data_IF_407118487688
#
_entry.id   IF_407118487688
#
_cell.length_a   1.000
_cell.length_b   1.000
_cell.length_c   1.000
_cell.angle_alpha   90.00
_cell.angle_beta   90.00
_cell.angle_gamma   90.00
#
_symmetry.space_group_name_H-M   'P 1'
#
loop_
_entity.id
_entity.type
_entity.pdbx_description
1 polymer ?
#
# COMPACT_ATOMS: atom_id res chain seq x y z
N UNK A 1 13.58 10.48 18.59
CA UNK A 1 12.54 9.72 17.69
C UNK A 1 12.76 10.13 16.49
N UNK A 2 12.23 9.35 15.43
CA UNK A 2 11.95 10.06 13.76
C UNK A 2 10.68 10.73 14.23
N UNK A 3 10.77 11.97 14.27
CA UNK A 3 9.71 12.45 13.71
C UNK A 3 9.36 13.25 12.20
N UNK A 4 8.22 13.29 11.54
CA UNK A 4 7.81 13.88 10.65
C UNK A 4 6.68 14.75 11.17
N UNK A 5 6.22 15.93 10.95
CA UNK A 5 5.25 16.72 10.93
C UNK A 5 4.06 16.69 10.33
N UNK A 6 4.27 15.47 9.23
CA UNK A 6 3.13 15.25 8.22
C UNK A 6 2.44 13.49 8.53
N UNK A 7 3.05 12.63 9.93
CA UNK A 7 2.96 12.15 10.17
C UNK A 7 2.39 11.99 11.09
N UNK A 8 1.03 11.03 11.50
CA UNK A 8 0.65 10.93 12.86
C UNK A 8 0.71 8.93 13.26
N UNK A 9 1.23 8.49 12.57
CA UNK A 9 0.92 6.88 12.73
C UNK A 9 1.39 6.15 11.41
N UNK A 10 2.17 5.11 12.06
CA UNK A 10 2.79 4.15 10.62
C UNK A 10 2.14 2.57 11.13
N UNK A 11 1.44 1.86 10.51
CA UNK A 11 1.24 0.68 10.59
C UNK A 11 2.18 -0.09 9.82
N UNK A 12 2.76 -1.20 10.15
CA UNK A 12 3.46 -2.52 9.01
C UNK A 12 2.34 -3.83 9.79
N UNK A 13 1.50 -3.82 7.96
CA UNK A 13 0.51 -4.65 7.93
C UNK A 13 1.25 -6.21 6.78
N UNK A 14 2.51 -5.84 6.40
CA UNK A 14 2.53 -6.60 5.16
C UNK A 14 3.18 -8.33 5.89
N UNK A 15 2.88 -8.12 7.13
CA UNK A 15 3.33 -9.81 7.45
C UNK A 15 1.75 -10.82 7.91
N UNK A 16 0.81 -9.69 7.88
CA UNK A 16 -0.73 -10.19 8.44
C UNK A 16 -1.06 -11.38 7.32
N UNK A 17 -1.55 -12.30 7.80
CA UNK A 17 -1.84 -13.02 7.17
C UNK A 17 -3.53 -13.44 7.54
N UNK A 18 -4.18 -13.33 8.32
CA UNK A 18 -5.69 -13.71 8.58
C UNK A 18 -6.22 -12.82 9.61
N UNK A 19 -7.36 -12.21 9.75
CA UNK A 19 -8.30 -11.85 10.52
C UNK A 19 -7.54 -11.05 11.91
N UNK A 20 -6.47 -10.26 11.38
CA UNK A 20 -5.38 -9.71 12.25
C UNK A 20 -5.31 -7.99 12.37
N UNK A 21 -6.41 -7.54 11.22
CA UNK A 21 -7.03 -6.67 10.70
C UNK A 21 -8.13 -5.97 10.38
N UNK A 22 -8.81 -5.59 10.70
CA UNK A 22 -10.51 -5.13 9.28
C UNK A 22 -10.13 -4.06 8.26
N UNK A 23 -8.84 -4.50 8.33
CA UNK A 23 -8.29 -3.32 6.93
C UNK A 23 -7.40 -4.30 6.01
N UNK A 24 -8.48 -4.74 4.79
CA UNK A 24 -8.08 -5.95 3.81
C UNK A 24 -8.54 -5.30 2.78
N UNK A 25 -7.60 -5.46 1.71
CA UNK A 25 -8.45 -5.25 0.35
C UNK A 25 -8.35 -6.55 -0.48
N UNK A 26 -9.65 -6.46 -0.83
CA UNK A 26 -10.19 -7.45 -1.73
C UNK A 26 -9.93 -7.36 -3.20
N UNK A 27 -9.48 -8.09 -4.18
CA UNK A 27 -9.31 -7.88 -5.22
C UNK A 27 -9.52 -9.47 -6.59
N UNK A 28 -9.81 -9.24 -7.94
CA UNK A 28 -10.19 -10.13 -8.54
C UNK A 28 -8.80 -10.60 -8.88
N UNK A 29 -8.20 -11.84 -9.12
CA UNK A 29 -6.92 -12.07 -9.94
C UNK A 29 -7.83 -12.11 -11.04
N UNK A 30 -6.71 -11.64 -12.19
CA UNK A 30 -7.14 -11.51 -13.42
C UNK A 30 -6.97 -12.84 -13.94
N UNK A 31 -5.89 -13.48 -14.03
CA UNK A 31 -4.97 -14.89 -14.06
C UNK A 31 -5.82 -15.74 -14.41
N UNK A 32 -6.73 -16.20 -12.87
CA UNK A 32 -7.27 -16.98 -12.19
C UNK A 32 -8.83 -17.02 -12.26
N UNK A 33 -9.31 -15.35 -11.93
CA UNK A 33 -10.81 -15.33 -12.31
C UNK A 33 -11.17 -15.45 -10.94
N UNK A 34 -10.16 -15.63 -9.39
CA UNK A 34 -10.55 -15.99 -7.96
C UNK A 34 -10.47 -14.76 -7.53
N UNK A 35 -11.32 -14.52 -6.45
CA UNK A 35 -11.36 -13.30 -5.20
C UNK A 35 -10.06 -13.59 -4.57
N UNK A 36 -9.54 -12.71 -4.43
CA UNK A 36 -8.31 -12.91 -3.45
C UNK A 36 -8.34 -11.75 -2.55
N UNK A 37 -7.61 -12.07 -1.23
CA UNK A 37 -7.23 -10.81 -0.29
C UNK A 37 -5.72 -10.67 -0.09
N UNK A 38 -5.34 -9.38 0.05
CA UNK A 38 -4.43 -9.27 0.83
C UNK A 38 -4.34 -8.21 1.75
N UNK A 39 -3.06 -7.99 2.45
CA UNK A 39 -3.01 -6.49 3.74
C UNK A 39 -1.51 -5.87 3.36
N UNK A 40 -1.86 -4.23 2.58
CA UNK A 40 -0.61 -3.43 2.58
C UNK A 40 0.45 -3.70 3.12
N UNK A 41 1.76 -3.08 2.61
CA UNK A 41 3.21 -3.34 3.25
C UNK A 41 2.88 -2.65 4.44
N UNK A 42 2.58 -1.31 4.37
CA UNK A 42 2.13 -0.22 5.28
C UNK A 42 1.01 0.66 5.04
N UNK A 43 0.47 0.95 6.32
CA UNK A 43 -0.39 1.81 6.54
C UNK A 43 0.26 3.17 7.27
N UNK A 44 -0.35 4.21 6.40
CA UNK A 44 0.30 5.45 7.04
C UNK A 44 -0.73 6.56 7.43
N UNK A 45 -1.56 6.69 8.22
CA UNK A 45 -2.08 8.38 8.82
C UNK A 45 -1.37 9.37 8.33
N UNK A 46 -1.34 10.34 8.36
CA UNK A 46 -1.26 11.69 8.01
C UNK A 46 -1.78 12.75 9.10
N UNK A 47 -1.22 13.72 9.15
CA UNK A 47 -1.76 14.70 10.38
C UNK A 47 -3.04 15.22 9.69
N UNK A 48 -3.46 15.54 8.86
CA UNK A 48 -4.86 15.71 7.74
C UNK A 48 -5.88 14.77 8.23
N UNK A 49 -5.42 13.88 9.01
CA UNK A 49 -6.51 12.72 8.65
C UNK A 49 -6.92 11.49 8.00
N UNK A 50 -5.74 11.80 6.31
CA UNK A 50 -6.09 10.95 5.09
C UNK A 50 -5.09 9.69 5.56
N UNK A 51 -4.99 8.91 4.81
CA UNK A 51 -4.63 7.45 4.77
C UNK A 51 -3.89 7.45 3.50
N UNK A 52 -2.69 6.88 3.29
CA UNK A 52 -1.61 6.42 2.45
C UNK A 52 -1.33 4.74 2.91
N UNK A 53 -1.90 4.14 1.87
CA UNK A 53 -1.32 2.40 1.85
C UNK A 53 -0.07 2.70 0.38
N UNK A 54 0.86 2.17 1.07
CA UNK A 54 2.16 1.55 0.85
C UNK A 54 2.59 0.38 0.63
N UNK A 55 3.50 0.02 -0.76
CA UNK A 55 3.27 -1.35 -1.26
C UNK A 55 5.00 -1.36 -1.64
N UNK A 56 5.84 -2.36 -1.16
CA UNK A 56 7.29 -2.65 -1.69
C UNK A 56 7.25 -3.55 -2.70
N UNK A 57 7.59 -3.23 -3.59
CA UNK A 57 8.07 -4.43 -4.99
C UNK A 57 9.26 -4.20 -5.28
N UNK A 58 9.80 -5.29 -5.62
CA UNK A 58 11.02 -5.63 -6.39
C UNK A 58 10.70 -5.02 -8.04
N UNK A 59 11.86 -4.58 -8.52
CA UNK A 59 11.50 -3.80 -9.66
C UNK A 59 10.96 -4.49 -11.26
N UNK A 60 11.37 -5.56 -11.06
CA UNK A 60 11.16 -6.62 -12.50
C UNK A 60 9.16 -7.32 -11.85
N UNK A 61 8.91 -6.74 -10.79
CA UNK A 61 7.84 -7.44 -10.27
C UNK A 61 6.53 -6.01 -10.78
N UNK A 62 6.83 -5.05 -10.50
CA UNK A 62 5.89 -3.70 -10.94
C UNK A 62 4.86 -3.98 -11.85
N UNK A 63 5.10 -4.13 -13.26
CA UNK A 63 4.81 -4.57 -14.20
C UNK A 63 3.67 -5.91 -14.18
N UNK A 64 3.69 -6.66 -13.36
CA UNK A 64 2.82 -8.07 -13.58
C UNK A 64 1.93 -7.54 -13.06
N UNK A 65 0.83 -8.86 -13.49
CA UNK A 65 -0.36 -8.73 -13.80
C UNK A 65 -0.59 -8.33 -12.29
N UNK A 66 -0.59 -9.23 -11.37
CA UNK A 66 -1.00 -9.68 -10.00
C UNK A 66 -0.76 -8.14 -9.08
N UNK A 67 0.38 -7.15 -9.76
CA UNK A 67 0.57 -5.85 -9.06
C UNK A 67 -0.23 -5.05 -9.60
N UNK A 68 -0.65 -5.03 -10.72
CA UNK A 68 -1.78 -4.45 -11.50
C UNK A 68 -3.23 -4.54 -10.37
N UNK A 69 -3.62 -5.86 -10.96
CA UNK A 69 -5.01 -6.45 -10.21
C UNK A 69 -4.82 -5.55 -8.73
N UNK A 70 -4.07 -5.82 -7.76
CA UNK A 70 -3.94 -5.09 -6.79
C UNK A 70 -4.06 -3.53 -6.66
N UNK A 71 -2.87 -3.05 -7.06
CA UNK A 71 -3.04 -1.32 -7.28
C UNK A 71 -4.58 -1.13 -7.66
N UNK A 72 -5.12 -1.10 -8.67
CA UNK A 72 -6.24 -1.05 -9.18
C UNK A 72 -7.53 -1.66 -8.23
N UNK A 73 -7.84 -2.76 -7.39
CA UNK A 73 -8.28 -2.71 -6.55
C UNK A 73 -8.21 -2.41 -4.84
N UNK A 74 -7.35 -1.69 -4.80
CA UNK A 74 -6.75 -0.41 -3.77
C UNK A 74 -7.41 1.05 -3.81
N UNK A 75 -6.72 1.74 -5.85
CA UNK A 75 -7.35 2.71 -5.80
C UNK A 75 -8.98 2.99 -5.52
N UNK A 76 -9.48 1.68 -6.43
CA UNK A 76 -10.69 1.91 -6.37
C UNK A 76 -11.61 1.91 -5.11
N UNK A 77 -10.71 1.22 -3.92
CA UNK A 77 -11.16 1.20 -2.15
C UNK A 77 -10.66 2.78 -1.85
N UNK A 78 -9.64 3.05 -2.24
CA UNK A 78 -9.08 4.15 -1.92
C UNK A 78 -9.74 6.12 -2.25
N UNK A 79 -10.47 5.85 -3.63
CA UNK A 79 -11.26 6.67 -4.32
C UNK A 79 -12.35 6.91 -3.51
N UNK A 80 -13.11 5.74 -2.76
CA UNK A 80 -14.38 5.71 -2.24
C UNK A 80 -13.89 6.21 -0.70
N UNK A 81 -12.61 6.20 -0.21
CA UNK A 81 -12.28 6.56 1.86
C UNK A 81 -11.15 7.85 1.42
N UNK A 82 -10.68 8.38 0.60
CA UNK A 82 -9.57 9.49 0.53
C UNK A 82 -8.12 8.57 0.80
N UNK A 83 -8.30 6.98 0.43
CA UNK A 83 -6.77 6.66 0.67
C UNK A 83 -6.01 7.01 -0.51
N UNK A 84 -4.45 7.65 -0.37
CA UNK A 84 -3.91 6.99 -1.51
C UNK A 84 -3.09 5.95 -1.30
N UNK A 85 -2.18 5.38 -2.57
CA UNK A 85 -1.72 4.18 -2.83
C UNK A 85 -0.48 4.65 -3.58
N UNK A 86 0.83 3.69 -3.24
CA UNK A 86 1.92 4.23 -3.37
C UNK A 86 2.46 2.97 -3.83
N UNK A 87 3.33 2.85 -5.01
CA UNK A 87 4.17 1.95 -4.63
C UNK A 87 6.11 2.22 -4.80
N UNK A 88 6.44 1.36 -3.69
CA UNK A 88 7.76 2.10 -3.62
C UNK A 88 8.68 0.51 -4.15
N UNK A 89 10.11 1.24 -4.95
CA UNK A 89 10.81 -0.15 -5.47
C UNK A 89 11.77 0.10 -4.59
N UNK A 90 11.87 -1.50 -4.39
CA UNK A 90 12.81 -2.51 -3.64
C UNK A 90 14.11 -1.81 -3.52
N UNK A 91 14.65 -1.42 -4.43
CA UNK A 91 16.12 -0.75 -4.23
C UNK A 91 16.07 0.27 -3.87
N UNK A 92 15.21 1.23 -3.83
CA UNK A 92 15.03 2.57 -3.75
C UNK A 92 14.39 2.50 -2.19
N UNK A 93 14.07 1.46 -1.80
CA UNK A 93 13.51 1.64 -0.64
C UNK A 93 14.80 0.58 0.30
N UNK A 94 15.65 0.14 -0.07
CA UNK A 94 16.66 -0.35 0.55
C UNK A 94 18.06 0.62 0.31
N UNK A 95 18.34 1.42 -0.59
CA UNK A 95 19.01 2.60 -0.37
C UNK A 95 18.50 4.23 0.03
N UNK A 96 17.54 4.08 1.07
CA UNK A 96 16.65 4.80 1.21
C UNK A 96 16.28 6.28 0.53
N UNK A 97 16.21 6.13 -0.95
CA UNK A 97 16.20 7.07 -2.21
C UNK A 97 14.98 7.38 -2.82
N UNK A 98 13.84 6.38 -2.18
CA UNK A 98 12.50 7.05 -2.85
C UNK A 98 11.73 8.01 -2.37
N UNK A 99 10.86 9.04 -3.35
CA UNK A 99 10.09 10.13 -3.54
C UNK A 99 9.23 10.07 -1.89
N UNK A 100 9.07 11.44 -0.96
CA UNK A 100 8.39 10.82 -0.21
C UNK A 100 6.76 12.36 -0.45
N UNK A 101 6.28 12.44 -1.80
CA UNK A 101 5.37 12.98 -2.32
C UNK A 101 4.02 12.48 -1.73
N UNK A 102 3.72 11.20 -1.62
CA UNK A 102 2.54 10.85 -0.85
C UNK A 102 2.45 11.35 0.31
N UNK A 103 3.42 12.46 1.11
CA UNK A 103 3.15 12.63 2.17
C UNK A 103 2.44 14.07 2.07
N UNK A 104 2.28 14.26 0.59
CA UNK A 104 1.74 15.86 0.78
C UNK A 104 0.22 16.09 0.51
#
# INVERSE_FOLDING_TARGET
MLHNDKVEKIWFTGMLTHGQSDFVIHYVDSDTQRVRSYYPDFLIKKQDGSYVMIEVKGEHMIDSQNVKDKQEAAELMGVSEGIGYEIIKGKEAASGSYGREFLN
#
